data_IF_788710899685
#
_entry.id   IF_788710899685
#
_cell.length_a   1.000
_cell.length_b   1.000
_cell.length_c   1.000
_cell.angle_alpha   90.00
_cell.angle_beta   90.00
_cell.angle_gamma   90.00
#
_symmetry.space_group_name_H-M   'P 1'
#
loop_
_entity.id
_entity.type
_entity.pdbx_description
1 polymer ?
#
# COMPACT_ATOMS: atom_id res chain seq x y z
N UNK A 1 -6.60 6.43 17.78
CA UNK A 1 -7.48 5.55 19.40
C UNK A 1 -7.25 4.03 18.64
N UNK A 2 -7.48 3.34 19.96
CA UNK A 2 -6.87 1.59 19.75
C UNK A 2 -8.59 1.36 18.88
N UNK A 3 -9.10 0.29 18.10
CA UNK A 3 -10.38 0.36 17.35
C UNK A 3 -10.57 -0.55 18.17
N UNK A 4 -11.88 -0.50 18.78
CA UNK A 4 -12.91 -0.77 19.24
C UNK A 4 -12.96 -2.77 19.12
N UNK A 5 -13.22 -3.18 17.80
CA UNK A 5 -13.60 -3.80 17.30
C UNK A 5 -12.31 -4.85 17.49
N UNK A 6 -11.12 -4.56 17.28
CA UNK A 6 -9.79 -5.20 17.96
C UNK A 6 -9.90 -5.55 19.18
N UNK A 7 -9.98 -4.66 20.09
CA UNK A 7 -9.60 -4.82 21.76
C UNK A 7 -11.08 -6.14 21.93
N UNK A 8 -12.35 -6.38 21.21
CA UNK A 8 -13.18 -6.87 21.38
C UNK A 8 -12.87 -8.10 21.21
N UNK A 9 -11.79 -8.39 20.18
CA UNK A 9 -11.90 -9.83 19.46
C UNK A 9 -10.75 -10.15 20.25
N UNK A 10 -9.60 -8.91 21.09
CA UNK A 10 -8.76 -9.81 21.87
C UNK A 10 -9.24 -10.42 23.47
N UNK A 11 -10.33 -9.39 23.95
CA UNK A 11 -11.00 -9.70 24.82
C UNK A 11 -11.98 -11.21 24.97
N UNK A 12 -11.97 -11.58 23.56
CA UNK A 12 -12.74 -12.97 23.42
C UNK A 12 -11.78 -14.14 22.69
N UNK A 13 -10.40 -13.69 22.93
CA UNK A 13 -9.57 -14.86 22.16
C UNK A 13 -9.05 -15.52 23.66
N UNK A 14 -8.59 -16.89 23.21
CA UNK A 14 -8.37 -17.74 24.13
C UNK A 14 -7.41 -18.38 24.54
N UNK A 15 -6.43 -18.41 25.26
CA UNK A 15 -4.93 -19.02 25.11
C UNK A 15 -5.36 -20.68 24.59
N UNK A 16 -4.62 -21.29 23.74
CA UNK A 16 -4.78 -22.75 23.40
C UNK A 16 -3.01 -22.90 22.45
N UNK A 17 -2.63 -23.72 23.67
CA UNK A 17 -1.15 -24.29 23.15
C UNK A 17 -0.14 -22.81 23.18
N UNK A 18 -0.46 -22.01 24.25
CA UNK A 18 0.76 -20.97 24.69
C UNK A 18 0.53 -19.52 23.74
N UNK A 19 -0.51 -19.74 22.64
CA UNK A 19 -1.05 -18.89 21.54
C UNK A 19 -2.17 -18.09 22.13
N UNK A 20 -2.48 -17.10 21.29
CA UNK A 20 -3.60 -16.17 21.60
C UNK A 20 -4.14 -16.97 20.18
N UNK A 21 -5.31 -17.65 20.29
CA UNK A 21 -5.96 -17.75 19.34
C UNK A 21 -7.36 -17.01 19.36
N UNK A 22 -8.15 -16.59 18.19
CA UNK A 22 -9.05 -15.19 18.39
C UNK A 22 -10.17 -16.18 18.82
N UNK A 23 -11.11 -16.00 18.90
CA UNK A 23 -12.73 -17.04 19.58
C UNK A 23 -13.56 -17.53 18.42
N UNK A 24 -13.46 -16.33 16.76
CA UNK A 24 -13.79 -16.31 15.67
C UNK A 24 -12.97 -16.13 14.75
N UNK A 25 -12.18 -16.67 13.86
CA UNK A 25 -11.75 -16.15 12.80
C UNK A 25 -12.43 -15.71 11.68
N UNK A 26 -13.65 -15.89 11.55
CA UNK A 26 -14.52 -15.04 10.90
C UNK A 26 -15.04 -14.04 10.22
N UNK A 27 -14.89 -13.24 11.79
CA UNK A 27 -15.12 -11.74 12.39
C UNK A 27 -14.04 -11.46 12.42
N UNK A 28 -12.69 -11.79 12.87
CA UNK A 28 -11.50 -11.51 12.79
C UNK A 28 -10.83 -11.37 11.33
N UNK A 29 -10.91 -12.05 10.43
CA UNK A 29 -10.83 -11.98 8.90
C UNK A 29 -11.52 -10.40 8.67
N UNK A 30 -12.59 -10.62 8.57
CA UNK A 30 -13.76 -9.20 8.24
C UNK A 30 -13.22 -7.67 8.91
N UNK A 31 -12.69 -7.72 9.81
CA UNK A 31 -11.83 -7.01 10.75
C UNK A 31 -10.60 -6.69 10.18
N UNK A 32 -9.93 -7.79 10.09
CA UNK A 32 -8.17 -7.02 8.99
C UNK A 32 -8.90 -6.78 7.89
N UNK A 33 -9.98 -7.71 6.92
CA UNK A 33 -10.34 -7.02 5.73
C UNK A 33 -10.37 -5.68 5.75
N UNK A 34 -11.49 -4.92 6.95
CA UNK A 34 -11.83 -3.36 6.84
C UNK A 34 -10.73 -2.46 7.13
N UNK A 35 -9.99 -3.02 7.82
CA UNK A 35 -8.80 -2.49 7.96
C UNK A 35 -7.43 -2.22 6.86
N UNK A 36 -7.51 -2.83 5.85
CA UNK A 36 -6.86 -3.18 4.82
C UNK A 36 -7.37 -1.92 4.49
N UNK A 37 -8.65 -2.28 3.69
CA UNK A 37 -8.96 -0.99 3.04
C UNK A 37 -8.96 0.41 3.96
N UNK A 38 -9.13 0.56 5.00
CA UNK A 38 -8.82 2.39 5.27
C UNK A 38 -7.50 2.03 5.19
N UNK A 39 -6.31 1.75 4.97
CA UNK A 39 -5.29 1.41 5.13
C UNK A 39 -4.63 1.74 3.90
N UNK A 40 -5.50 1.42 2.56
CA UNK A 40 -5.43 1.65 1.21
C UNK A 40 -5.74 3.50 1.27
N UNK A 41 -6.67 3.98 1.98
CA UNK A 41 -7.28 4.95 1.79
C UNK A 41 -5.82 6.07 2.32
N UNK A 42 -5.63 5.31 3.77
CA UNK A 42 -4.68 6.25 4.28
C UNK A 42 -2.98 6.51 3.55
N UNK A 43 -3.13 5.54 2.78
CA UNK A 43 -1.98 5.43 1.88
C UNK A 43 -1.88 6.11 0.99
N UNK A 44 -3.49 6.60 0.09
CA UNK A 44 -3.81 7.50 -0.54
C UNK A 44 -3.45 8.93 -0.07
N UNK A 45 -3.85 9.56 1.36
CA UNK A 45 -4.26 10.21 1.71
C UNK A 45 -2.48 10.89 1.58
N UNK A 46 -1.66 9.54 1.89
CA UNK A 46 -0.35 10.09 2.51
C UNK A 46 0.43 10.46 0.72
N UNK A 47 -0.11 10.08 -0.25
CA UNK A 47 0.90 10.00 -1.76
C UNK A 47 0.01 11.24 -2.16
N UNK A 48 -0.92 11.50 -1.81
CA UNK A 48 -1.36 13.30 -2.12
C UNK A 48 -0.58 14.07 -1.37
N UNK A 49 -0.27 13.92 -0.04
CA UNK A 49 0.42 15.09 0.35
C UNK A 49 2.07 14.76 -0.05
N UNK A 50 2.31 13.72 -0.40
CA UNK A 50 3.78 13.46 -0.86
C UNK A 50 3.72 14.52 -2.38
N UNK A 51 2.80 13.90 -3.08
CA UNK A 51 2.72 14.56 -4.58
C UNK A 51 2.64 16.06 -4.46
N UNK A 52 2.21 16.68 -3.87
CA UNK A 52 1.61 18.02 -3.31
C UNK A 52 3.38 18.76 -2.82
N UNK A 53 3.97 17.97 -1.78
CA UNK A 53 5.13 18.49 -1.21
C UNK A 53 5.97 18.32 -2.63
N UNK A 54 6.10 17.44 -3.34
CA UNK A 54 6.75 17.35 -4.38
C UNK A 54 6.72 18.27 -5.31
N UNK A 55 5.65 18.51 -5.88
CA UNK A 55 5.03 19.87 -6.39
C UNK A 55 5.80 21.38 -6.10
N UNK A 56 5.41 21.35 -5.21
CA UNK A 56 5.99 22.35 -4.49
C UNK A 56 7.38 22.66 -4.43
N UNK A 57 8.05 21.81 -3.86
CA UNK A 57 9.56 21.60 -3.82
C UNK A 57 10.22 21.91 -4.81
N UNK A 58 9.87 21.35 -5.98
CA UNK A 58 10.23 21.45 -7.71
C UNK A 58 9.76 22.84 -8.26
N UNK A 59 8.85 23.78 -7.67
CA UNK A 59 8.38 24.95 -8.19
C UNK A 59 7.43 24.07 -9.63
N UNK A 60 6.78 22.92 -9.38
CA UNK A 60 5.59 22.76 -10.41
C UNK A 60 6.91 22.15 -11.75
N UNK A 61 8.16 21.67 -11.81
CA UNK A 61 8.65 21.38 -12.46
C UNK A 61 8.33 19.43 -12.81
N UNK A 62 8.08 19.44 -11.34
CA UNK A 62 7.70 17.74 -11.41
C UNK A 62 6.03 17.78 -10.95
N UNK A 63 5.04 17.32 -11.58
CA UNK A 63 4.46 17.20 -11.20
C UNK A 63 3.30 15.49 -11.44
N UNK A 64 3.08 15.24 -9.96
CA UNK A 64 2.77 13.90 -9.57
C UNK A 64 1.36 14.14 -9.28
N UNK A 65 0.43 13.16 -10.43
CA UNK A 65 -0.74 12.89 -10.04
C UNK A 65 -1.18 11.91 -9.13
N UNK A 66 -2.33 11.66 -8.41
CA UNK A 66 -2.53 10.52 -7.69
C UNK A 66 -4.15 10.28 -8.11
N UNK A 67 -4.40 9.66 -8.36
CA UNK A 67 -5.49 8.83 -9.10
C UNK A 67 -6.31 7.48 -8.40
N UNK A 68 -8.00 7.82 -8.37
CA UNK A 68 -8.80 6.70 -7.99
C UNK A 68 -8.60 5.20 -8.82
N UNK A 69 -8.36 4.34 -8.55
CA UNK A 69 -8.39 2.99 -8.97
C UNK A 69 -9.58 2.20 -8.89
N UNK A 70 -10.59 2.18 -9.75
CA UNK A 70 -11.08 1.10 -9.42
C UNK A 70 -11.29 -0.03 -8.73
N UNK A 71 -12.04 -0.78 -8.20
CA UNK A 71 -12.08 -2.17 -8.08
C UNK A 71 -12.25 -2.72 -10.08
N UNK A 72 -11.40 -3.98 -9.51
CA UNK A 72 -11.72 -4.83 -10.94
C UNK A 72 -13.32 -6.16 -10.84
N UNK A 73 -13.29 -6.52 -11.61
CA UNK A 73 -14.38 -7.94 -11.06
C UNK A 73 -14.21 -8.73 -11.00
N UNK A 74 -14.84 -9.86 -10.11
CA UNK A 74 -14.64 -11.14 -9.08
C UNK A 74 -13.39 -11.43 -9.55
N UNK A 75 -12.40 -11.64 -8.36
CA UNK A 75 -10.63 -11.92 -8.58
C UNK A 75 -9.61 -11.11 -9.23
N UNK A 76 -10.20 -10.13 -9.27
CA UNK A 76 -9.49 -8.92 -9.86
C UNK A 76 -8.76 -8.23 -8.46
N UNK A 77 -8.21 -7.52 -8.65
CA UNK A 77 -7.45 -6.54 -7.37
C UNK A 77 -8.53 -5.53 -7.02
N UNK A 78 -8.51 -5.20 -5.51
CA UNK A 78 -10.03 -4.29 -5.05
C UNK A 78 -9.40 -2.93 -5.75
N UNK A 79 -9.79 -1.87 -4.74
CA UNK A 79 -9.81 -0.39 -5.17
C UNK A 79 -8.40 -0.25 -4.67
N UNK A 80 -7.96 0.70 -5.09
CA UNK A 80 -6.68 1.27 -4.61
C UNK A 80 -6.45 2.72 -5.36
N UNK A 81 -5.23 2.95 -5.67
CA UNK A 81 -5.02 4.12 -6.10
C UNK A 81 -3.55 4.23 -7.00
N UNK A 82 -3.43 5.01 -7.35
CA UNK A 82 -2.24 5.33 -8.87
C UNK A 82 -1.57 6.29 -9.02
N UNK A 83 -0.21 6.60 -8.57
CA UNK A 83 0.49 7.70 -8.99
C UNK A 83 1.14 7.49 -10.22
N UNK A 84 1.33 9.03 -10.96
CA UNK A 84 1.36 8.92 -12.19
C UNK A 84 2.29 10.38 -12.05
N UNK A 85 3.80 9.46 -12.76
CA UNK A 85 5.05 10.72 -12.68
C UNK A 85 5.65 10.47 -14.11
N UNK A 86 4.82 11.71 -15.25
CA UNK A 86 5.30 11.61 -16.69
C UNK A 86 5.27 9.98 -17.24
N UNK A 87 5.82 9.45 -17.63
CA UNK A 87 5.67 8.00 -18.43
C UNK A 87 5.83 6.59 -17.39
N UNK A 88 5.80 7.19 -16.16
CA UNK A 88 6.29 5.94 -14.80
C UNK A 88 4.78 6.58 -13.93
N UNK A 89 4.22 5.34 -13.45
CA UNK A 89 3.46 5.18 -12.58
C UNK A 89 3.52 4.06 -11.66
N UNK A 90 3.17 4.40 -10.19
CA UNK A 90 3.31 3.58 -9.31
C UNK A 90 1.07 2.95 -9.06
N UNK A 91 0.99 1.71 -8.89
CA UNK A 91 -0.59 1.78 -8.36
C UNK A 91 -0.57 0.95 -7.48
N UNK A 92 -1.14 0.97 -6.44
CA UNK A 92 -1.73 0.56 -5.13
C UNK A 92 -2.63 -0.19 -4.93
N UNK A 93 -2.94 -1.45 -4.76
CA UNK A 93 -3.98 -1.93 -4.45
C UNK A 93 -4.03 -2.98 -3.36
N UNK A 94 -5.34 -3.21 -3.18
CA UNK A 94 -5.48 -4.30 -2.10
C UNK A 94 -5.76 -5.78 -3.16
N UNK A 95 -5.16 -6.88 -3.12
CA UNK A 95 -5.17 -7.73 -3.59
C UNK A 95 -5.64 -8.84 -2.16
N UNK A 96 -6.77 -9.57 -2.12
CA UNK A 96 -7.07 -10.54 -1.09
C UNK A 96 -7.11 -9.60 0.32
N UNK A 97 -6.08 -10.24 1.42
CA UNK A 97 -5.90 -10.05 2.19
C UNK A 97 -4.43 -8.89 1.99
N UNK A 98 -3.83 -8.74 1.25
CA UNK A 98 -2.70 -7.62 0.91
C UNK A 98 -2.83 -6.61 0.17
N UNK A 99 -1.50 -6.11 0.64
CA UNK A 99 -1.25 -4.99 -0.35
C UNK A 99 -0.45 -5.17 -1.46
N UNK A 100 -0.47 -4.27 -2.83
CA UNK A 100 0.34 -5.05 -4.01
C UNK A 100 0.22 -3.41 -4.43
N UNK A 101 2.14 -3.24 -4.36
CA UNK A 101 2.55 -2.26 -5.11
C UNK A 101 3.25 -2.12 -6.17
N UNK A 102 3.09 -1.51 -7.89
CA UNK A 102 3.35 -1.97 -9.06
C UNK A 102 4.11 -1.02 -9.70
N UNK A 103 5.41 -0.59 -10.07
CA UNK A 103 5.92 0.16 -10.41
C UNK A 103 5.96 -0.63 -12.24
N UNK A 104 5.40 0.30 -13.08
CA UNK A 104 5.14 0.29 -14.50
C UNK A 104 5.53 1.51 -14.95
N UNK A 105 5.70 1.82 -16.45
CA UNK A 105 6.33 2.51 -17.31
C UNK A 105 5.43 2.26 -18.35
N UNK A 106 4.59 3.05 -19.28
CA UNK A 106 3.77 3.14 -20.18
C UNK A 106 4.83 4.08 -21.84
N UNK A 107 5.03 3.32 -23.02
CA UNK A 107 5.76 3.77 -23.55
C UNK A 107 4.94 2.88 -25.24
N UNK A 108 4.37 4.25 -25.70
CA UNK A 108 3.98 3.90 -27.00
C UNK A 108 2.99 2.95 -26.70
N UNK A 109 2.07 3.49 -26.05
CA UNK A 109 0.76 2.53 -25.32
C UNK A 109 0.90 1.03 -25.12
N UNK A 110 1.66 0.84 -24.93
CA UNK A 110 2.41 -0.65 -24.27
C UNK A 110 2.93 -0.61 -22.83
N UNK A 111 2.34 -1.12 -21.90
CA UNK A 111 2.85 -1.19 -20.45
C UNK A 111 3.34 -1.80 -19.94
N UNK A 112 5.41 -1.52 -19.66
CA UNK A 112 5.89 -2.32 -18.93
C UNK A 112 6.01 -2.41 -17.46
N UNK A 113 6.14 -3.42 -16.54
CA UNK A 113 6.14 -4.02 -15.40
C UNK A 113 7.23 -3.22 -15.11
N UNK A 114 8.16 -2.36 -13.91
CA UNK A 114 9.57 -2.77 -13.85
C UNK A 114 9.87 -3.09 -12.32
N UNK A 115 8.67 -3.23 -11.53
CA UNK A 115 9.06 -3.67 -10.20
C UNK A 115 7.32 -4.64 -9.61
N UNK A 116 7.41 -5.29 -8.58
CA UNK A 116 6.32 -5.35 -7.97
C UNK A 116 6.58 -5.97 -6.27
N UNK A 117 5.42 -5.37 -5.29
CA UNK A 117 5.68 -5.67 -3.98
C UNK A 117 4.75 -6.02 -3.54
N UNK A 118 4.94 -6.95 -2.65
CA UNK A 118 3.47 -7.80 -1.70
C UNK A 118 4.10 -6.93 -0.01
N UNK A 119 2.71 -6.75 0.11
CA UNK A 119 2.97 -6.02 2.09
C UNK A 119 1.90 -6.83 2.32
N UNK A 120 2.43 -7.88 3.22
CA UNK A 120 1.40 -8.92 4.41
C UNK A 120 1.22 -8.23 5.48
N UNK A 121 -0.06 -7.95 5.67
CA UNK A 121 -0.95 -7.64 7.30
C UNK A 121 -0.11 -8.35 7.86
N UNK A 122 0.61 -7.41 9.34
CA UNK A 122 0.78 -7.95 10.55
C UNK A 122 0.16 -7.06 11.62
N UNK A 123 -0.19 -7.62 13.00
CA UNK A 123 -0.75 -6.73 13.76
C UNK A 123 0.49 -6.85 14.76
N UNK A 124 0.91 -5.66 16.17
CA UNK A 124 1.87 -5.57 16.80
C UNK A 124 1.09 -5.92 17.75
N UNK A 125 1.64 -6.40 19.30
CA UNK A 125 0.98 -6.77 20.41
C UNK A 125 -0.06 -5.51 21.23
N UNK A 126 0.04 -4.45 20.07
CA UNK A 126 -1.14 -3.58 20.66
C UNK A 126 -2.48 -3.29 20.06
N UNK A 127 -2.29 -4.46 18.57
CA UNK A 127 -3.14 -4.55 17.55
C UNK A 127 -3.18 -3.74 16.93
N UNK A 128 -1.73 -2.65 16.21
CA UNK A 128 -1.74 -1.94 15.35
C UNK A 128 -1.31 -2.68 14.01
N UNK A 129 -2.04 -2.24 12.68
CA UNK A 129 -1.44 -2.80 12.20
C UNK A 129 -0.12 -2.40 11.14
N UNK A 130 0.48 -3.57 10.85
CA UNK A 130 2.00 -3.55 10.24
C UNK A 130 2.14 -4.23 8.95
N UNK A 131 2.91 -4.32 8.47
CA UNK A 131 3.36 -4.51 7.04
C UNK A 131 4.40 -5.33 6.95
N UNK A 132 4.16 -6.32 6.52
CA UNK A 132 5.87 -7.54 6.40
C UNK A 132 5.84 -6.85 4.67
N UNK A 133 6.79 -6.74 4.17
CA UNK A 133 7.06 -6.63 2.67
C UNK A 133 8.07 -7.99 2.61
N UNK A 134 8.38 -8.52 1.65
CA UNK A 134 8.70 -9.73 0.76
C UNK A 134 10.47 -10.23 1.33
N UNK A 135 10.87 -9.22 1.81
CA UNK A 135 11.93 -9.62 2.70
C UNK A 135 11.98 -9.28 4.02
N UNK A 136 10.67 -9.72 4.87
CA UNK A 136 10.34 -9.78 6.34
C UNK A 136 10.62 -8.69 7.48
N UNK A 137 10.71 -7.58 6.34
CA UNK A 137 11.02 -6.37 7.28
C UNK A 137 9.28 -5.49 7.57
N UNK A 138 9.38 -5.31 8.68
CA UNK A 138 8.05 -4.95 9.42
C UNK A 138 7.90 -3.08 9.13
N UNK A 139 6.89 -2.63 8.42
CA UNK A 139 7.02 -1.41 8.34
C UNK A 139 5.57 -1.38 8.45
N UNK A 140 6.01 0.48 8.76
CA UNK A 140 4.39 1.46 8.65
C UNK A 140 3.98 1.54 7.36
N UNK A 141 2.35 1.81 7.26
CA UNK A 141 1.65 2.67 5.80
C UNK A 141 2.70 3.67 5.92
N UNK A 142 2.92 5.03 6.34
CA UNK A 142 4.32 5.91 5.94
C UNK A 142 5.15 5.58 5.51
N UNK A 143 6.03 4.20 6.02
CA UNK A 143 7.41 3.87 5.19
C UNK A 143 7.02 3.17 3.85
N UNK A 144 5.64 2.00 3.82
CA UNK A 144 5.90 1.82 2.81
C UNK A 144 5.37 2.66 1.31
N UNK A 145 5.12 3.99 1.95
CA UNK A 145 4.30 5.20 0.79
C UNK A 145 6.18 5.65 0.24
N UNK A 146 7.03 6.21 1.38
CA UNK A 146 7.83 6.61 1.42
C UNK A 146 8.46 5.56 0.16
N UNK A 147 8.81 3.92 0.82
CA UNK A 147 9.42 2.98 -0.26
C UNK A 147 9.17 3.18 -2.17
N UNK A 148 8.08 2.88 -2.12
CA UNK A 148 7.15 2.93 -3.21
C UNK A 148 7.48 4.24 -3.87
N UNK A 149 7.32 5.67 -3.19
CA UNK A 149 7.91 6.41 -3.95
C UNK A 149 9.43 7.20 -4.55
N UNK A 150 9.94 6.45 -3.79
CA UNK A 150 11.44 6.71 -4.22
C UNK A 150 11.41 5.71 -5.01
N UNK A 151 10.91 4.49 -5.06
CA UNK A 151 11.17 3.73 -6.32
C UNK A 151 10.86 4.35 -7.32
N UNK A 152 9.75 4.95 -7.44
CA UNK A 152 8.97 5.53 -8.66
C UNK A 152 10.00 6.77 -9.02
N UNK A 153 10.57 7.13 -7.84
CA UNK A 153 11.66 8.50 -8.35
C UNK A 153 12.94 7.73 -9.05
N UNK A 154 13.57 6.77 -8.36
CA UNK A 154 14.08 6.06 -9.07
C UNK A 154 14.15 5.39 -10.62
N UNK A 155 13.04 4.69 -11.20
CA UNK A 155 12.41 4.39 -12.23
C UNK A 155 12.16 5.73 -13.36
N UNK A 156 12.00 6.86 -12.48
CA UNK A 156 11.99 8.29 -13.65
C UNK A 156 13.32 8.61 -14.10
N UNK A 157 14.19 8.48 -12.83
CA UNK A 157 15.84 9.11 -13.29
C UNK A 157 16.48 8.11 -14.03
N UNK A 158 16.08 6.88 -14.16
CA UNK A 158 17.39 5.14 -14.64
C UNK A 158 17.19 6.05 -16.11
N UNK A 159 15.79 6.30 -16.70
CA UNK A 159 15.61 6.70 -17.65
C UNK A 159 15.89 8.05 -18.32
N UNK A 160 16.26 8.97 -17.67
CA UNK A 160 16.65 10.01 -18.34
C UNK A 160 18.20 9.84 -18.13
N UNK A 161 19.21 8.99 -17.92
CA UNK A 161 20.11 8.73 -18.11
C UNK A 161 20.68 7.47 -19.17
N UNK A 162 19.72 7.37 -19.65
CA UNK A 162 19.85 6.43 -20.84
C UNK A 162 19.72 7.09 -22.24
N UNK A 163 19.58 8.61 -22.33
CA UNK A 163 19.05 9.59 -23.44
C UNK A 163 19.87 10.67 -23.45
N UNK A 164 21.50 10.25 -22.95
CA UNK A 164 22.46 11.51 -23.01
C UNK A 164 23.59 10.49 -23.46
#
# INVERSE_FOLDING_TARGET
MPDREWLQHLATARLVDGSLQPSDEEALRATVYNRIGHATEDLKALAEDYAAALTEISQARINVRVLDVAAGERGEPGPGFMMLLGRHQLCVRRRNYTLTGEISTVQDFQRQILGTAVFEPKTDSFGSLLWQSDNALLMSSDLIIKRLFEQLMRAARITNSSEG
#
